data_IF_635365837020
#
_entry.id   IF_635365837020
#
_cell.length_a   1.000
_cell.length_b   1.000
_cell.length_c   1.000
_cell.angle_alpha   90.00
_cell.angle_beta   90.00
_cell.angle_gamma   90.00
#
_symmetry.space_group_name_H-M   'P 1'
#
loop_
_entity.id
_entity.type
_entity.pdbx_description
1 polymer ?
#
# COMPACT_ATOMS: atom_id res chain seq x y z
N UNK A 1 11.61 9.07 23.44
CA UNK A 1 9.70 9.95 23.07
C UNK A 1 9.77 10.02 21.68
N UNK A 2 10.53 10.61 20.91
CA UNK A 2 10.65 11.02 19.51
C UNK A 2 9.75 9.48 18.50
N UNK A 3 10.59 8.60 18.17
CA UNK A 3 10.92 6.95 18.01
C UNK A 3 9.10 6.41 18.30
N UNK A 4 8.90 6.35 19.42
CA UNK A 4 7.70 5.67 20.33
C UNK A 4 6.43 6.26 19.22
N UNK A 5 6.18 7.77 19.44
CA UNK A 5 5.37 8.69 18.84
C UNK A 5 5.61 8.35 17.13
N UNK A 6 6.89 8.37 16.42
CA UNK A 6 6.65 7.45 14.74
C UNK A 6 6.35 6.01 15.22
N UNK A 7 6.91 5.53 15.77
CA UNK A 7 6.42 4.20 15.84
C UNK A 7 4.85 3.78 16.05
N UNK A 8 3.98 4.72 16.68
CA UNK A 8 2.23 4.63 16.84
C UNK A 8 2.00 4.72 15.65
N UNK A 9 2.25 6.25 14.80
CA UNK A 9 1.77 6.92 13.68
C UNK A 9 1.91 5.77 12.15
N UNK A 10 2.78 5.42 12.80
CA UNK A 10 3.40 3.95 11.26
C UNK A 10 2.45 3.09 11.65
N UNK A 11 2.07 2.41 13.03
CA UNK A 11 1.25 1.52 13.16
C UNK A 11 -0.01 2.08 12.68
N UNK A 12 -0.46 2.63 13.48
CA UNK A 12 -1.86 3.23 13.23
C UNK A 12 -2.32 3.68 11.77
N UNK A 13 -1.08 4.23 10.50
CA UNK A 13 -1.24 4.90 9.28
C UNK A 13 -1.63 3.10 8.50
N UNK A 14 -0.83 2.57 8.91
CA UNK A 14 -1.00 0.88 8.57
C UNK A 14 -2.12 0.20 9.09
N UNK A 15 -2.18 0.29 9.85
CA UNK A 15 -3.65 -0.40 10.14
C UNK A 15 -5.17 0.68 9.76
N UNK A 16 -4.71 1.40 9.42
CA UNK A 16 -6.12 2.31 8.84
C UNK A 16 -6.51 2.02 7.03
N UNK A 17 -5.08 2.03 6.70
CA UNK A 17 -4.99 1.75 5.10
C UNK A 17 -4.92 0.57 4.99
N UNK A 18 -5.10 -0.91 5.45
CA UNK A 18 -5.52 -2.14 5.50
C UNK A 18 -6.83 -2.60 6.01
N UNK A 19 -7.37 -1.48 7.26
CA UNK A 19 -8.56 -1.31 7.54
C UNK A 19 -9.90 -1.13 6.39
N UNK A 20 -9.32 0.39 5.82
CA UNK A 20 -9.65 1.26 4.59
C UNK A 20 -10.07 0.16 3.92
N UNK A 21 -9.39 -0.74 3.39
CA UNK A 21 -9.19 -1.38 2.30
C UNK A 21 -10.35 -2.72 1.98
N UNK A 22 -10.07 -3.05 3.79
CA UNK A 22 -10.57 -4.93 3.87
C UNK A 22 -12.30 -3.84 3.93
N UNK A 23 -12.75 -2.96 4.69
CA UNK A 23 -13.95 -2.57 4.96
C UNK A 23 -14.27 -2.37 3.28
N UNK A 24 -13.93 -1.70 2.45
CA UNK A 24 -14.36 -1.61 0.70
C UNK A 24 -14.43 -2.77 0.13
N UNK A 25 -13.33 -3.85 0.55
CA UNK A 25 -13.87 -5.36 0.39
C UNK A 25 -14.87 -6.09 0.32
N UNK A 26 -14.78 -5.85 1.85
CA UNK A 26 -15.99 -6.63 2.49
C UNK A 26 -17.34 -6.26 2.85
N UNK A 27 -17.43 -4.97 3.35
CA UNK A 27 -18.64 -3.83 3.11
C UNK A 27 -19.03 -3.16 2.35
N UNK A 28 -18.44 -2.95 1.33
CA UNK A 28 -18.43 -1.88 -0.12
C UNK A 28 -19.03 -2.86 -0.91
N UNK A 29 -18.51 -4.19 -1.51
CA UNK A 29 -17.85 -5.42 -2.05
C UNK A 29 -17.39 -4.96 -3.12
N UNK A 30 -16.38 -3.99 -3.04
CA UNK A 30 -15.34 -3.85 -4.31
C UNK A 30 -14.58 -5.32 -3.86
N UNK A 31 -14.60 -5.58 -5.60
CA UNK A 31 -13.28 -6.74 -5.91
C UNK A 31 -11.94 -6.13 -5.99
N UNK A 32 -11.33 -6.48 -5.40
CA UNK A 32 -9.96 -6.60 -5.28
C UNK A 32 -9.42 -6.20 -6.90
N UNK A 33 -8.17 -5.54 -7.42
CA UNK A 33 -7.43 -6.09 -8.27
C UNK A 33 -6.18 -6.57 -8.08
N UNK A 34 -5.57 -7.32 -8.91
CA UNK A 34 -4.01 -7.65 -8.25
C UNK A 34 -2.75 -6.97 -7.51
N UNK A 35 -2.93 -6.15 -8.24
CA UNK A 35 -2.00 -4.49 -8.13
C UNK A 35 -1.95 -4.14 -6.58
N UNK A 36 -3.91 -3.64 -6.24
CA UNK A 36 -4.13 -3.35 -4.80
C UNK A 36 -3.79 -4.47 -4.13
N UNK A 37 -3.80 -5.83 -4.05
CA UNK A 37 -3.37 -6.83 -3.21
C UNK A 37 -2.00 -6.61 -3.15
N UNK A 38 -0.72 -6.30 -3.64
CA UNK A 38 0.08 -6.17 -3.96
C UNK A 38 0.55 -4.75 -3.13
N UNK A 39 -0.02 -3.63 -3.07
CA UNK A 39 0.24 -2.55 -2.46
C UNK A 39 -0.46 -2.69 -1.14
N UNK A 40 -1.03 -3.38 -0.72
CA UNK A 40 -1.22 -3.55 0.98
C UNK A 40 -0.08 -4.06 1.63
N UNK A 41 1.11 -4.94 0.68
CA UNK A 41 2.11 -5.56 1.66
C UNK A 41 3.06 -4.21 1.96
N UNK A 42 3.36 -3.21 1.60
CA UNK A 42 4.17 -2.21 1.86
C UNK A 42 3.25 -1.97 3.55
N UNK A 43 2.33 -1.83 3.31
CA UNK A 43 1.39 -1.05 4.48
C UNK A 43 1.44 -2.24 6.23
N UNK A 44 1.51 -3.51 5.44
CA UNK A 44 1.50 -4.90 6.44
C UNK A 44 3.42 -4.66 7.13
N UNK A 45 4.22 -4.48 6.14
CA UNK A 45 5.41 -4.38 6.54
C UNK A 45 5.59 -3.26 7.63
N UNK A 46 5.13 -1.79 7.05
CA UNK A 46 5.06 -0.21 7.55
C UNK A 46 4.50 -0.82 9.22
N UNK A 47 3.31 -0.99 9.09
CA UNK A 47 2.39 -1.83 10.32
C UNK A 47 3.56 -2.33 11.94
N UNK A 48 4.14 -3.57 10.60
CA UNK A 48 5.13 -4.51 12.14
C UNK A 48 6.44 -3.58 12.32
N UNK A 49 6.85 -2.70 12.04
CA UNK A 49 8.40 -2.00 12.13
C UNK A 49 7.42 -0.86 12.85
N UNK A 50 6.07 -0.51 12.66
CA UNK A 50 5.76 0.42 13.70
C UNK A 50 5.59 0.18 15.31
N UNK A 51 4.97 -1.20 15.01
CA UNK A 51 4.88 -1.88 16.20
C UNK A 51 6.27 -2.04 17.32
N UNK A 52 7.02 -2.76 16.66
CA UNK A 52 9.18 -2.79 17.00
C UNK A 52 9.45 -1.11 17.51
N UNK A 53 9.19 -0.05 16.54
CA UNK A 53 9.56 1.21 17.03
C UNK A 53 8.62 1.83 18.01
N UNK A 54 7.33 1.05 18.15
CA UNK A 54 6.92 1.90 19.74
C UNK A 54 6.99 0.95 20.94
N UNK A 55 7.48 -0.16 20.78
CA UNK A 55 7.44 -0.97 21.81
C UNK A 55 9.20 -1.15 22.24
N UNK A 56 10.40 -1.10 21.26
CA UNK A 56 11.43 -1.86 21.33
C UNK A 56 12.03 -0.05 21.58
N UNK A 57 12.62 0.00 22.70
CA UNK A 57 13.64 1.35 23.04
C UNK A 57 15.10 1.26 22.28
N UNK A 58 15.67 2.20 22.26
CA UNK A 58 16.87 1.94 21.61
C UNK A 58 17.52 2.40 20.26
N UNK A 59 18.51 1.43 20.07
CA UNK A 59 19.06 1.33 18.50
C UNK A 59 18.06 0.69 17.56
N UNK A 60 17.64 -0.50 18.48
CA UNK A 60 16.23 -1.28 17.44
C UNK A 60 14.89 -0.53 17.12
N UNK A 61 14.72 0.42 18.12
CA UNK A 61 13.41 1.46 17.49
C UNK A 61 13.93 2.03 16.39
N UNK A 62 14.78 2.69 16.64
CA UNK A 62 15.24 3.64 15.75
C UNK A 62 15.88 3.25 14.43
N UNK A 63 16.26 1.73 14.45
CA UNK A 63 16.80 0.97 13.14
C UNK A 63 15.42 0.81 12.29
N UNK A 64 14.20 -0.04 13.63
CA UNK A 64 12.98 0.18 12.59
C UNK A 64 12.55 1.14 11.92
N UNK A 65 12.59 2.25 12.67
CA UNK A 65 12.02 3.23 12.19
C UNK A 65 12.68 3.74 10.73
N UNK A 66 14.19 3.73 10.79
CA UNK A 66 14.86 3.75 8.91
C UNK A 66 14.28 2.63 8.12
N UNK A 67 14.20 1.09 8.68
CA UNK A 67 13.69 0.48 7.71
C UNK A 67 12.08 0.32 7.49
N UNK A 68 11.42 1.44 7.98
CA UNK A 68 10.55 1.91 7.60
C UNK A 68 10.03 2.38 6.40
N UNK A 69 11.61 3.61 5.76
CA UNK A 69 11.60 4.11 4.81
C UNK A 69 10.97 3.76 3.40
N UNK A 70 12.44 2.58 2.98
CA UNK A 70 11.88 1.80 2.02
C UNK A 70 10.66 1.43 1.69
N UNK A 71 9.94 0.84 2.41
CA UNK A 71 8.59 -0.03 2.48
C UNK A 71 7.31 1.20 2.25
N UNK A 72 7.61 2.38 2.56
CA UNK A 72 6.97 3.44 2.26
C UNK A 72 7.28 4.10 0.90
N UNK A 73 8.68 3.95 0.50
CA UNK A 73 9.03 4.45 -1.02
C UNK A 73 8.03 3.21 -1.98
N UNK A 74 8.29 1.94 -1.51
CA UNK A 74 7.78 1.47 -2.31
C UNK A 74 6.58 1.15 -2.46
N UNK A 75 5.37 1.49 -1.52
CA UNK A 75 4.25 2.03 -1.67
C UNK A 75 4.12 3.18 -2.15
N UNK A 76 4.78 4.34 -2.17
CA UNK A 76 4.68 5.24 -3.36
C UNK A 76 5.09 4.99 -4.51
N UNK A 77 6.08 4.24 -4.86
CA UNK A 77 6.27 3.70 -6.30
C UNK A 77 5.39 3.09 -6.73
N UNK A 78 4.62 1.78 -6.46
CA UNK A 78 3.58 0.99 -6.92
C UNK A 78 2.30 1.92 -6.85
N UNK A 79 1.66 3.05 -6.04
CA UNK A 79 0.80 3.71 -6.16
C UNK A 79 0.96 4.72 -7.12
N UNK A 80 1.90 4.99 -7.72
CA UNK A 80 2.29 5.97 -9.18
C UNK A 80 1.94 4.88 -10.46
N UNK A 81 2.82 4.03 -9.49
CA UNK A 81 2.55 2.42 -10.91
C UNK A 81 1.46 2.34 -11.33
N UNK A 82 0.59 1.92 -10.37
CA UNK A 82 -0.97 1.63 -10.62
C UNK A 82 -1.57 2.72 -10.73
N UNK A 83 -1.64 3.72 -10.24
CA UNK A 83 -2.28 5.17 -10.84
C UNK A 83 -2.18 5.36 -12.65
N UNK A 84 -1.02 5.15 -12.64
CA UNK A 84 -0.36 4.78 -14.69
C UNK A 84 -1.12 4.17 -14.98
N UNK A 85 -2.06 2.84 -14.62
CA UNK A 85 -2.27 2.00 -15.36
C UNK A 85 -4.04 2.46 -15.12
N UNK A 86 -4.27 2.80 -13.97
CA UNK A 86 -5.24 3.66 -14.22
C UNK A 86 -5.68 4.61 -15.20
N UNK A 87 -4.94 5.51 -15.69
CA UNK A 87 -4.83 6.49 -16.21
C UNK A 87 -4.65 6.37 -17.70
N UNK A 88 -4.48 4.99 -17.95
CA UNK A 88 -3.94 4.06 -19.15
C UNK A 88 -2.74 5.05 -19.72
N UNK A 89 -1.71 5.24 -19.24
CA UNK A 89 -0.43 5.80 -19.40
C UNK A 89 0.54 4.53 -19.78
N UNK A 90 0.21 3.26 -19.24
CA UNK A 90 0.57 2.12 -19.78
C UNK A 90 0.23 1.27 -19.43
N UNK A 91 0.74 -0.12 -19.63
CA UNK A 91 -0.18 -1.68 -19.29
C UNK A 91 0.31 -1.85 -18.20
N UNK A 92 -0.51 -2.74 -17.41
CA UNK A 92 -0.08 -3.04 -15.96
C UNK A 92 0.92 -3.99 -16.29
N UNK A 93 2.25 -4.31 -15.04
CA UNK A 93 3.14 -5.35 -15.65
C UNK A 93 3.09 -6.88 -15.18
N UNK A 94 2.00 -6.49 -14.29
CA UNK A 94 0.93 -7.89 -13.99
C UNK A 94 0.53 -8.48 -14.87
N UNK A 95 0.81 -9.60 -15.36
CA UNK A 95 -0.09 -10.90 -16.87
C UNK A 95 -1.43 -10.84 -15.98
N UNK A 96 -1.74 -10.93 -15.22
CA UNK A 96 -3.16 -11.51 -14.03
C UNK A 96 -3.91 -10.33 -14.60
N UNK A 97 -3.35 -9.07 -14.26
CA UNK A 97 -4.55 -7.83 -14.66
C UNK A 97 -4.39 -7.83 -15.63
N UNK A 98 -4.28 -8.43 -17.03
CA UNK A 98 -4.80 -8.17 -18.85
C UNK A 98 -5.75 -9.27 -18.62
N UNK A 99 -6.36 -8.20 -19.65
CA UNK A 99 -7.38 -9.47 -20.61
C UNK A 99 -6.93 -10.98 -21.06
N UNK A 100 -7.36 -11.92 -20.56
CA UNK A 100 -7.03 -13.68 -21.25
C UNK A 100 -6.81 -13.56 -22.74
N UNK A 101 -5.78 -13.30 -23.44
CA UNK A 101 -5.81 -13.86 -25.13
C UNK A 101 -6.88 -14.74 -25.12
N UNK A 102 -7.87 -15.58 -25.75
CA UNK A 102 -8.23 -16.53 -25.95
C UNK A 102 -7.85 -17.24 -27.38
N UNK A 103 -7.13 -18.75 -27.53
CA UNK A 103 -7.30 -18.82 -28.78
C UNK A 103 -8.21 -20.28 -29.44
N UNK A 104 -9.38 -19.63 -29.43
CA UNK A 104 -10.51 -20.85 -29.98
C UNK A 104 -11.41 -20.88 -28.69
N UNK A 105 -12.25 -22.10 -29.23
CA UNK A 105 -13.01 -22.89 -28.16
C UNK A 105 -14.49 -22.15 -28.37
N UNK A 106 -15.18 -23.00 -27.76
CA UNK A 106 -16.99 -22.51 -27.30
C UNK A 106 -16.78 -21.75 -26.36
N UNK A 107 -18.26 -20.44 -26.46
CA UNK A 107 -18.65 -19.67 -25.29
C UNK A 107 -18.65 -20.30 -23.81
N UNK A 108 -19.64 -22.00 -24.05
CA UNK A 108 -19.15 -22.57 -22.92
C UNK A 108 -18.37 -23.44 -22.15
N UNK A 109 -17.38 -23.44 -22.83
CA UNK A 109 -16.02 -23.70 -22.51
C UNK A 109 -15.39 -22.62 -21.46
N UNK A 110 -15.20 -21.40 -22.10
CA UNK A 110 -15.22 -20.46 -21.56
C UNK A 110 -15.58 -20.32 -20.63
N UNK A 111 -16.79 -20.24 -20.00
CA UNK A 111 -17.50 -19.83 -18.58
C UNK A 111 -17.03 -21.14 -17.92
N UNK A 112 -16.61 -22.55 -18.40
CA UNK A 112 -16.10 -23.61 -17.57
C UNK A 112 -15.07 -23.14 -16.84
N UNK A 113 -14.04 -22.91 -17.32
CA UNK A 113 -13.00 -22.20 -17.09
C UNK A 113 -12.79 -20.70 -16.32
N UNK A 114 -13.49 -20.06 -15.66
CA UNK A 114 -13.92 -18.74 -15.38
C UNK A 114 -13.46 -18.99 -13.67
N UNK A 115 -12.73 -18.76 -12.92
CA UNK A 115 -12.53 -18.35 -11.37
C UNK A 115 -13.73 -17.71 -10.67
N UNK A 116 -14.11 -18.56 -9.74
CA UNK A 116 -15.35 -18.20 -9.03
C UNK A 116 -15.52 -16.91 -8.42
N UNK A 117 -14.46 -16.61 -8.47
CA UNK A 117 -14.48 -14.91 -8.14
C UNK A 117 -13.10 -14.11 -8.60
N UNK A 118 -13.86 -13.49 -9.74
CA UNK A 118 -13.02 -12.81 -10.73
C UNK A 118 -12.22 -11.62 -10.27
N UNK A 119 -11.09 -10.92 -10.34
CA UNK A 119 -10.83 -9.68 -9.82
C UNK A 119 -11.05 -8.96 -10.73
N UNK A 120 -11.26 -7.82 -10.87
CA UNK A 120 -11.41 -6.78 -11.85
C UNK A 120 -10.13 -6.15 -12.20
N UNK A 121 -10.19 -5.51 -13.26
CA UNK A 121 -8.76 -5.55 -14.27
C UNK A 121 -8.39 -4.31 -13.68
N UNK A 122 -7.07 -3.87 -13.35
CA UNK A 122 -6.20 -3.21 -12.68
C UNK A 122 -6.12 -1.60 -13.24
N UNK A 123 -6.65 -1.12 -14.54
CA UNK A 123 -6.91 -0.27 -15.55
C UNK A 123 -8.04 0.36 -14.94
N UNK A 124 -9.22 -0.20 -14.66
CA UNK A 124 -10.65 0.19 -13.51
C UNK A 124 -10.19 0.71 -12.30
N UNK A 125 -10.56 1.97 -12.04
CA UNK A 125 -10.02 2.92 -10.86
C UNK A 125 -11.24 2.60 -9.99
N UNK A 126 -10.99 1.97 -8.38
CA UNK A 126 -12.48 2.27 -7.32
C UNK A 126 -12.10 3.80 -6.59
N UNK A 127 -13.60 4.76 -6.45
CA UNK A 127 -13.22 5.28 -6.24
C UNK A 127 -14.20 5.75 -4.76
N UNK A 128 -13.77 5.78 -3.76
CA UNK A 128 -14.44 5.59 -2.37
C UNK A 128 -15.58 6.82 -2.40
N UNK A 129 -16.72 6.87 -1.81
CA UNK A 129 -17.86 7.76 -1.75
C UNK A 129 -17.82 9.09 -2.70
N UNK A 130 -17.71 8.09 -4.29
CA UNK A 130 -17.85 8.81 -5.20
C UNK A 130 -16.61 9.80 -5.14
N UNK A 131 -15.78 10.08 -4.73
CA UNK A 131 -14.42 10.84 -4.17
C UNK A 131 -13.94 10.89 -6.04
N UNK A 132 -13.09 12.20 -6.63
CA UNK A 132 -12.59 12.40 -8.23
C UNK A 132 -11.32 11.34 -7.57
N UNK A 133 -10.34 10.96 -6.23
CA UNK A 133 -8.89 10.09 -6.03
C UNK A 133 -9.82 9.05 -6.35
N UNK A 134 -8.59 8.28 -6.74
CA UNK A 134 -8.88 6.61 -6.69
C UNK A 134 -8.09 6.39 -5.40
N UNK A 135 -8.86 5.23 -4.94
CA UNK A 135 -8.02 4.38 -3.75
C UNK A 135 -6.95 4.32 -3.72
N UNK A 136 -5.84 3.96 -5.13
CA UNK A 136 -4.83 4.01 -5.48
C UNK A 136 -4.04 4.94 -4.94
N UNK A 137 -4.83 6.12 -5.42
CA UNK A 137 -3.87 7.67 -5.40
C UNK A 137 -4.13 7.97 -3.94
N UNK A 138 -5.17 8.22 -3.46
CA UNK A 138 -5.51 8.00 -1.79
C UNK A 138 -4.38 6.96 -0.86
N UNK A 139 -3.64 5.99 -0.98
CA UNK A 139 -2.92 5.14 -0.56
C UNK A 139 -1.55 5.74 -0.76
N UNK A 140 -1.29 6.32 -2.28
CA UNK A 140 -0.17 6.97 -2.39
C UNK A 140 0.23 8.14 -1.65
N UNK A 141 -0.68 9.01 -1.95
CA UNK A 141 -0.58 10.60 -0.88
C UNK A 141 -0.21 10.00 0.70
N UNK A 142 -1.18 9.21 1.21
CA UNK A 142 -1.29 8.98 2.44
C UNK A 142 0.64 8.35 2.64
N UNK A 143 0.89 7.58 2.07
CA UNK A 143 2.49 6.90 2.06
C UNK A 143 3.52 8.10 2.01
N UNK A 144 3.43 8.86 0.83
CA UNK A 144 4.15 9.86 0.68
C UNK A 144 4.11 11.07 1.79
N UNK A 145 2.97 11.69 2.26
CA UNK A 145 3.39 12.24 3.53
C UNK A 145 3.60 11.41 4.73
N UNK A 146 3.69 10.11 4.74
CA UNK A 146 4.09 9.29 6.08
C UNK A 146 5.49 9.43 5.59
N UNK A 147 6.12 8.93 4.80
CA UNK A 147 7.37 9.02 4.46
C UNK A 147 8.32 10.58 4.54
N UNK A 148 7.42 11.51 4.47
CA UNK A 148 7.98 12.45 4.62
C UNK A 148 8.70 13.09 6.12
N UNK A 149 7.06 12.99 6.82
CA UNK A 149 7.31 12.81 8.39
C UNK A 149 8.03 11.80 8.73
N UNK A 150 8.50 10.52 8.61
CA UNK A 150 9.20 9.32 9.02
C UNK A 150 10.67 9.70 8.87
N UNK A 151 11.03 10.63 7.68
CA UNK A 151 12.18 11.25 7.56
C UNK A 151 12.27 12.15 8.06
N UNK A 152 11.55 13.44 8.52
CA UNK A 152 12.39 14.36 9.06
C UNK A 152 12.04 13.49 10.52
N UNK A 153 11.25 12.52 11.25
CA UNK A 153 11.16 12.30 12.17
C UNK A 153 12.63 11.48 12.33
N UNK A 154 13.49 10.72 11.40
CA UNK A 154 14.36 9.80 11.77
C UNK A 154 16.00 11.15 11.84
N UNK A 155 16.18 12.38 11.13
CA UNK A 155 16.89 13.51 10.92
C UNK A 155 16.91 13.52 12.79
N UNK A 156 16.02 14.38 13.52
CA UNK A 156 15.96 15.00 14.61
C UNK A 156 15.96 13.90 15.94
N UNK A 157 15.51 12.39 15.27
CA UNK A 157 15.75 11.15 16.56
C UNK A 157 17.64 10.84 16.10
N UNK A 158 18.16 11.39 14.80
CA UNK A 158 19.85 10.82 14.77
C UNK A 158 20.42 12.23 15.60
N UNK A 159 19.73 13.16 15.47
CA UNK A 159 20.54 14.68 15.85
C UNK A 159 20.51 14.42 17.56
N UNK A 160 19.25 14.32 17.98
CA UNK A 160 19.82 13.81 19.64
C UNK A 160 20.81 12.69 20.16
N UNK A 161 20.67 11.31 19.21
CA UNK A 161 21.45 10.50 19.49
C UNK A 161 23.19 10.92 19.65
N UNK A 162 23.12 12.36 18.77
CA UNK A 162 24.48 12.57 18.72
C UNK A 162 25.06 13.70 19.52
N UNK A 163 23.80 14.21 20.23
CA UNK A 163 24.30 15.36 21.46
C UNK A 163 23.87 14.46 22.89
N UNK A 164 23.82 13.33 23.11
CA UNK A 164 23.53 12.57 24.17
C UNK A 164 24.94 11.83 24.14
N UNK A 165 25.44 11.43 23.38
CA UNK A 165 27.33 11.04 23.46
C UNK A 165 27.91 12.14 23.69
#
# INVERSE_FOLDING_TARGET
>A
MITRLTGGSLFLAGMAALGIAWWAEHVLGYAPCELCLIERTPWRIVGVLGVIALLVPGMIGFWATVLSLPALAAAVMLAGLHNGVERKWWQSPLPSCHAPVFHGGSFSERMAHMPLRPAKPCDDPTYLFHLPVSMTVLGGIAAAVLFALVSYSVVLQARQWRQTR
#
